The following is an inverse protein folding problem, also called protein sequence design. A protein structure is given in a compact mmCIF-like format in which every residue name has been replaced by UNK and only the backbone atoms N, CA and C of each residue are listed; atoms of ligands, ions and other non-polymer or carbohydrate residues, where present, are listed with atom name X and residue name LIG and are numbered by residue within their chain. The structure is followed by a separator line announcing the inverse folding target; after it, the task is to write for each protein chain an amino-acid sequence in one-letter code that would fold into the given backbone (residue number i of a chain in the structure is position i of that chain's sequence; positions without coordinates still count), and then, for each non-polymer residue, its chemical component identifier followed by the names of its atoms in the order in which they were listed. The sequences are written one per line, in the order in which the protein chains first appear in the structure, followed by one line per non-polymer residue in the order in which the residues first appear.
data_IF_577253156659
#
_entry.id   IF_577253156659
#
_cell.length_a   1.000
_cell.length_b   1.000
_cell.length_c   1.000
_cell.angle_alpha   90.00
_cell.angle_beta   90.00
_cell.angle_gamma   90.00
#
_symmetry.space_group_name_H-M   'P 1'
#
loop_
_entity.id
_entity.type
_entity.pdbx_description
1 polymer ?
#
# COMPACT_ATOMS: atom_id res chain seq x y z
N UNK A 1 9.15 6.96 -12.04
CA UNK A 1 7.26 6.30 -11.86
C UNK A 1 6.87 6.03 -11.24
N UNK A 2 5.64 6.21 -10.07
CA UNK A 2 5.58 5.72 -8.93
C UNK A 2 3.67 5.01 -9.25
N UNK A 3 3.22 4.44 -7.95
CA UNK A 3 1.61 4.73 -7.59
C UNK A 3 1.50 5.20 -6.77
N UNK A 4 0.07 6.26 -7.32
CA UNK A 4 -0.34 7.23 -6.25
C UNK A 4 -0.88 6.41 -4.79
N UNK A 5 -1.45 5.71 -4.81
CA UNK A 5 -2.19 4.78 -3.54
C UNK A 5 -1.21 3.25 -3.16
N UNK A 6 0.20 3.50 -3.52
CA UNK A 6 0.57 2.48 -3.19
C UNK A 6 0.72 2.06 -1.59
N UNK A 7 0.42 0.75 -1.07
CA UNK A 7 -0.17 -0.69 -2.55
C UNK A 7 -1.89 0.01 -3.11
N UNK A 8 -1.85 -0.47 -3.84
CA UNK A 8 -3.47 0.06 -4.70
C UNK A 8 -4.46 -1.17 -3.94
N UNK A 9 -4.84 -1.02 -2.74
CA UNK A 9 -5.49 -1.89 -2.35
C UNK A 9 -6.81 -2.25 -3.41
N UNK A 10 -7.56 -3.63 -3.62
CA UNK A 10 -8.67 -3.57 -4.36
C UNK A 10 -9.67 -4.99 -3.56
N UNK A 11 -11.02 -4.17 -3.09
CA UNK A 11 -11.44 -5.11 -2.62
C UNK A 11 -12.46 -6.60 -3.47
N UNK A 12 -12.12 -7.53 -2.41
CA UNK A 12 -12.71 -8.75 -2.87
C UNK A 12 -14.24 -8.89 -3.53
N UNK A 13 -15.01 -8.07 -3.33
CA UNK A 13 -16.33 -7.28 -3.95
C UNK A 13 -16.20 -6.48 -5.48
N UNK A 14 -14.92 -6.03 -5.90
CA UNK A 14 -14.60 -5.33 -6.66
C UNK A 14 -15.34 -6.00 -7.62
N UNK A 15 -15.92 -5.06 -8.99
CA UNK A 15 -15.93 -5.87 -10.22
C UNK A 15 -15.66 -4.76 -11.55
N UNK A 16 -15.83 -3.92 -11.35
CA UNK A 16 -14.97 -2.49 -12.21
C UNK A 16 -13.77 -3.03 -12.56
N UNK A 17 -13.44 -2.10 -14.12
CA UNK A 17 -12.39 -2.22 -14.70
C UNK A 17 -10.50 -1.89 -13.07
N UNK A 18 -9.70 -2.39 -13.71
CA UNK A 18 -9.02 -2.23 -12.49
C UNK A 18 -7.85 -1.06 -13.13
N UNK A 19 -7.81 0.10 -12.23
CA UNK A 19 -7.00 1.14 -12.62
C UNK A 19 -5.81 0.68 -12.06
N UNK A 20 -4.43 1.54 -12.59
CA UNK A 20 -3.31 1.90 -12.36
C UNK A 20 -3.11 3.31 -11.92
N UNK A 21 -3.08 4.05 -11.24
CA UNK A 21 -3.30 5.48 -10.84
C UNK A 21 -1.25 5.78 -10.62
N UNK A 22 -1.14 5.47 -12.04
CA UNK A 22 0.15 5.93 -12.29
C UNK A 22 0.90 7.72 -12.05
N UNK A 23 2.21 8.23 -11.71
CA UNK A 23 2.37 8.93 -11.12
C UNK A 23 4.24 9.03 -11.83
N UNK A 24 3.81 10.40 -12.50
CA UNK A 24 5.80 10.75 -12.97
C UNK A 24 5.86 11.16 -12.08
N UNK A 25 6.70 11.36 -10.98
CA UNK A 25 7.80 12.09 -9.55
C UNK A 25 8.62 13.04 -10.75
N UNK A 26 9.24 12.31 -11.87
CA UNK A 26 10.40 13.19 -12.95
C UNK A 26 9.79 14.41 -13.10
N UNK A 27 10.62 15.84 -13.01
CA UNK A 27 9.91 17.14 -13.15
C UNK A 27 10.48 17.24 -14.46
N UNK A 28 11.26 16.50 -15.48
CA UNK A 28 12.28 17.21 -16.50
C UNK A 28 11.85 16.19 -17.53
N UNK A 29 11.99 14.92 -17.00
CA UNK A 29 11.30 13.78 -17.87
C UNK A 29 10.24 13.34 -18.16
N UNK A 30 9.51 13.30 -19.85
CA UNK A 30 7.95 12.75 -19.43
C UNK A 30 8.07 11.31 -20.00
N UNK A 31 7.06 10.60 -19.28
CA UNK A 31 7.33 8.60 -19.54
C UNK A 31 6.75 8.57 -20.84
N UNK A 32 6.62 8.06 -21.73
CA UNK A 32 5.71 7.94 -22.32
C UNK A 32 5.54 5.89 -22.27
N UNK A 33 4.07 5.86 -22.65
CA UNK A 33 3.35 4.46 -22.41
C UNK A 33 2.94 4.23 -23.67
N UNK A 34 2.82 2.48 -23.83
CA UNK A 34 2.55 2.28 -25.05
C UNK A 34 1.15 1.35 -24.67
N UNK A 35 0.22 0.89 -25.50
CA UNK A 35 -0.44 -0.17 -25.15
C UNK A 35 0.39 -1.67 -25.12
N UNK A 36 0.00 -2.00 -24.08
CA UNK A 36 0.95 -3.53 -23.68
C UNK A 36 1.85 -3.70 -22.65
N UNK A 37 2.42 -2.28 -22.15
CA UNK A 37 3.61 -1.70 -21.51
C UNK A 37 3.15 -2.27 -19.82
N UNK A 38 4.20 -3.57 -19.39
CA UNK A 38 4.11 -3.56 -18.15
C UNK A 38 4.03 -2.15 -17.44
N UNK A 39 2.96 -1.98 -16.41
CA UNK A 39 3.16 -0.53 -16.00
C UNK A 39 2.58 -1.03 -13.85
N UNK A 40 2.73 -1.62 -13.95
CA UNK A 40 1.88 -2.87 -12.34
C UNK A 40 2.72 -4.40 -12.07
N UNK A 41 1.90 -4.41 -11.12
CA UNK A 41 1.98 -5.92 -10.39
C UNK A 41 1.07 -6.25 -9.62
N UNK A 42 0.73 -7.19 -10.00
CA UNK A 42 -0.76 -7.39 -8.75
C UNK A 42 -0.25 -8.72 -8.03
N UNK A 43 -0.76 -8.47 -6.72
CA UNK A 43 -0.35 -9.75 -5.58
C UNK A 43 -1.51 -9.89 -5.18
N UNK A 44 -2.21 -11.18 -4.85
CA UNK A 44 -2.83 -11.96 -4.41
C UNK A 44 -2.55 -12.13 -2.91
N UNK A 45 -3.58 -11.76 -1.65
CA UNK A 45 -2.84 -11.68 -0.29
C UNK A 45 -4.14 -12.04 0.22
N UNK A 46 -3.81 -13.21 1.36
CA UNK A 46 -4.90 -13.49 2.53
C UNK A 46 -5.26 -11.97 3.26
N UNK A 47 -6.35 -11.70 4.14
CA UNK A 47 -6.61 -10.58 4.49
C UNK A 47 -7.56 -11.07 5.83
N UNK A 48 -7.30 -11.09 7.21
CA UNK A 48 -7.73 -11.64 7.73
C UNK A 48 -8.84 -10.90 8.68
N UNK A 49 -9.94 -11.07 8.77
CA UNK A 49 -10.91 -10.57 9.30
C UNK A 49 -10.90 -10.26 11.19
N UNK A 50 -10.23 -9.13 11.61
CA UNK A 50 -10.23 -9.00 12.89
C UNK A 50 -11.41 -8.32 13.40
N UNK A 51 -11.78 -9.24 15.03
CA UNK A 51 -12.94 -8.05 15.38
C UNK A 51 -12.48 -7.18 16.85
N UNK A 52 -12.43 -5.71 16.04
CA UNK A 52 -11.93 -4.84 17.25
C UNK A 52 -12.42 -4.64 18.29
N UNK A 53 -11.72 -4.89 19.57
CA UNK A 53 -12.13 -4.63 20.57
C UNK A 53 -11.19 -3.89 21.54
N UNK A 54 -12.21 -2.58 22.22
CA UNK A 54 -11.73 -1.71 22.96
C UNK A 54 -11.25 -2.21 24.56
N UNK A 55 -10.72 -1.74 24.65
CA UNK A 55 -9.75 -1.63 26.13
C UNK A 55 -9.77 -0.44 26.71
N UNK A 56 -9.43 -0.30 28.73
CA UNK A 56 -9.01 0.71 28.99
C UNK A 56 -7.40 0.99 28.77
N UNK A 57 -6.15 0.01 28.48
CA UNK A 57 -5.05 0.05 28.31
C UNK A 57 -4.85 -1.20 27.55
N UNK A 58 -3.28 -1.07 26.95
CA UNK A 58 -2.76 -2.19 26.37
C UNK A 58 -1.61 -2.93 27.38
N UNK A 59 -1.31 -4.15 27.33
CA UNK A 59 -0.46 -4.56 27.74
C UNK A 59 1.32 -4.37 27.05
N UNK A 60 1.89 -4.12 28.17
CA UNK A 60 3.26 -3.51 27.86
C UNK A 60 4.25 -4.29 26.73
N UNK A 61 4.93 -3.78 25.83
CA UNK A 61 5.87 -4.81 24.87
C UNK A 61 7.02 -4.00 25.20
N UNK A 62 8.49 -4.81 24.85
CA UNK A 62 9.75 -4.74 24.57
C UNK A 62 9.83 -3.47 23.67
N UNK A 63 8.87 -3.14 22.60
CA UNK A 63 8.64 -2.08 21.55
C UNK A 63 8.22 -1.34 22.04
N UNK A 64 7.01 -1.49 22.69
CA UNK A 64 5.90 -0.10 23.59
C UNK A 64 5.31 0.66 22.47
N UNK A 65 5.81 2.35 22.49
CA UNK A 65 5.53 3.45 21.53
C UNK A 65 6.20 3.22 20.59
N UNK A 66 7.44 2.60 20.03
CA UNK A 66 8.54 2.70 19.44
C UNK A 66 7.94 2.34 17.67
N UNK A 67 8.26 3.20 16.78
CA UNK A 67 8.23 3.22 15.48
C UNK A 67 9.00 4.49 14.70
N UNK A 68 8.83 4.17 13.44
CA UNK A 68 9.80 5.62 12.36
C UNK A 68 11.35 5.33 12.72
N UNK A 69 11.86 4.11 12.84
CA UNK A 69 13.24 3.81 12.88
C UNK A 69 13.74 3.98 14.30
N UNK A 70 12.71 3.94 15.68
CA UNK A 70 12.99 3.59 16.80
C UNK A 70 14.28 2.79 17.56
N UNK A 71 14.69 1.45 15.97
CA UNK A 71 15.41 0.92 16.64
C UNK A 71 17.32 1.26 16.58
N UNK A 72 17.19 2.40 15.89
CA UNK A 72 18.69 3.36 15.11
C UNK A 72 18.74 2.59 13.68
N UNK A 73 20.19 2.84 13.12
CA UNK A 73 20.70 2.11 12.36
C UNK A 73 21.54 0.94 12.98
#
# INVERSE_FOLDING_TARGET
VSIVNAPGTIDSGYRGEVKVLLVNLDREVAVHLSRGDRIAQLLIQRVEHAKVVEVASLEATSRGQGGFGSTGR
#
